data_IF_455990780218
#
_entry.id   IF_455990780218
#
_cell.length_a   1.000
_cell.length_b   1.000
_cell.length_c   1.000
_cell.angle_alpha   90.00
_cell.angle_beta   90.00
_cell.angle_gamma   90.00
#
_symmetry.space_group_name_H-M   'P 1'
#
loop_
_entity.id
_entity.type
_entity.pdbx_description
1 polymer ?
#
# COMPACT_ATOMS: atom_id res chain seq x y z
N UNK A 1 -60.46 -35.94 8.96
CA UNK A 1 -61.22 -34.88 9.78
C UNK A 1 -60.10 -33.86 10.12
N UNK A 2 -59.31 -32.44 9.26
CA UNK A 2 -58.64 -31.52 9.21
C UNK A 2 -59.04 -31.01 10.76
N UNK A 3 -58.14 -30.37 11.29
CA UNK A 3 -58.07 -28.94 11.57
C UNK A 3 -56.50 -28.69 11.95
N UNK A 4 -56.09 -27.77 10.96
CA UNK A 4 -54.67 -27.56 10.81
C UNK A 4 -54.60 -25.52 11.17
N UNK A 5 -54.44 -26.16 12.84
CA UNK A 5 -54.03 -24.51 13.38
C UNK A 5 -53.46 -24.67 14.90
N UNK A 6 -51.81 -24.54 14.42
CA UNK A 6 -50.90 -24.11 15.51
C UNK A 6 -50.18 -23.22 14.68
N UNK A 7 -50.61 -22.26 14.85
CA UNK A 7 -49.55 -20.83 14.35
C UNK A 7 -48.29 -21.18 15.03
N UNK A 8 -47.22 -20.20 14.01
CA UNK A 8 -45.75 -20.63 13.62
C UNK A 8 -45.25 -20.24 14.96
N UNK A 9 -44.10 -21.35 15.16
CA UNK A 9 -42.78 -20.09 15.87
C UNK A 9 -41.80 -19.67 15.34
N UNK A 10 -41.90 -18.63 14.72
CA UNK A 10 -41.31 -17.54 14.47
C UNK A 10 -39.87 -18.27 15.36
N UNK A 11 -38.91 -18.65 14.48
CA UNK A 11 -37.44 -18.80 15.13
C UNK A 11 -37.45 -17.28 14.68
N UNK A 12 -37.06 -16.50 15.56
CA UNK A 12 -36.69 -15.40 16.10
C UNK A 12 -35.00 -15.62 15.75
N UNK A 13 -35.10 -15.72 14.34
CA UNK A 13 -33.14 -15.37 14.09
C UNK A 13 -32.89 -14.17 15.14
N UNK A 14 -32.14 -15.01 16.61
CA UNK A 14 -31.88 -13.53 16.61
C UNK A 14 -30.57 -12.87 16.10
N UNK A 15 -31.09 -11.65 15.47
CA UNK A 15 -30.13 -10.66 15.51
C UNK A 15 -29.07 -10.50 16.69
N UNK A 16 -27.78 -10.52 16.20
CA UNK A 16 -26.92 -10.59 17.18
C UNK A 16 -26.44 -9.24 16.72
N UNK A 17 -26.21 -8.43 17.33
CA UNK A 17 -25.97 -7.23 17.24
C UNK A 17 -24.22 -6.87 17.53
N UNK A 18 -23.69 -8.31 17.13
CA UNK A 18 -22.36 -7.82 17.04
C UNK A 18 -22.11 -8.79 15.50
N UNK A 19 -22.31 -7.57 14.74
CA UNK A 19 -21.55 -7.46 13.64
C UNK A 19 -20.21 -6.96 14.07
N UNK A 20 -19.15 -8.27 14.22
CA UNK A 20 -17.93 -8.34 14.34
C UNK A 20 -17.49 -7.56 12.85
N UNK A 21 -17.85 -6.32 12.74
CA UNK A 21 -16.98 -5.76 11.56
C UNK A 21 -15.38 -6.73 11.18
N UNK A 22 -15.38 -7.45 11.23
CA UNK A 22 -13.91 -8.45 10.22
C UNK A 22 -13.21 -7.35 10.11
N UNK A 23 -12.54 -6.41 10.71
CA UNK A 23 -11.51 -5.23 10.08
C UNK A 23 -11.10 -5.82 9.28
N UNK A 24 -11.61 -6.16 7.95
CA UNK A 24 -10.48 -6.62 6.79
C UNK A 24 -8.82 -6.19 7.19
N UNK A 25 -7.87 -7.05 7.43
CA UNK A 25 -6.96 -7.56 7.54
C UNK A 25 -5.69 -6.20 7.54
N UNK A 26 -5.59 -5.27 8.03
CA UNK A 26 -4.94 -3.54 7.28
C UNK A 26 -3.64 -4.23 6.77
N UNK A 27 -4.28 -4.44 5.58
CA UNK A 27 -2.59 -4.79 4.97
C UNK A 27 -2.07 -3.33 4.66
N UNK A 28 -0.45 -4.06 5.01
CA UNK A 28 0.68 -2.30 4.72
C UNK A 28 0.83 -1.84 3.50
N UNK A 29 0.15 -2.70 2.65
CA UNK A 29 0.28 -2.10 1.14
C UNK A 29 -0.86 -1.32 0.97
N UNK A 30 -2.26 -0.72 1.88
CA UNK A 30 -2.90 -0.42 1.51
C UNK A 30 -3.15 1.18 2.00
N UNK A 31 -1.53 1.19 2.39
CA UNK A 31 -1.37 2.91 2.67
C UNK A 31 -0.89 3.52 1.64
N UNK A 32 -1.60 4.97 1.06
CA UNK A 32 -1.28 5.63 -0.44
C UNK A 32 0.25 5.98 -0.22
N UNK A 33 0.94 6.10 0.87
CA UNK A 33 2.10 6.45 0.97
C UNK A 33 3.58 5.66 1.31
N UNK A 34 2.80 3.93 1.31
CA UNK A 34 3.91 3.06 1.13
C UNK A 34 4.91 2.86 0.34
N UNK A 35 4.44 2.69 -1.25
CA UNK A 35 4.83 2.51 -2.52
C UNK A 35 5.98 3.90 -2.44
N UNK A 36 5.42 4.95 -2.63
CA UNK A 36 6.15 6.33 -2.62
C UNK A 36 7.85 6.38 -1.46
N UNK A 37 7.21 5.82 -0.52
CA UNK A 37 7.89 5.93 0.82
C UNK A 37 9.38 4.77 0.31
N UNK A 38 8.53 3.71 -0.09
CA UNK A 38 9.61 2.40 -0.71
C UNK A 38 10.04 2.96 -1.34
N UNK A 39 9.60 3.25 -2.75
CA UNK A 39 11.09 4.02 -3.64
C UNK A 39 12.02 5.30 -3.18
N UNK A 40 11.34 5.82 -2.98
CA UNK A 40 12.29 7.20 -2.10
C UNK A 40 13.46 6.45 -1.25
N UNK A 41 13.27 5.38 -0.43
CA UNK A 41 14.31 4.73 -0.07
C UNK A 41 15.16 3.94 -0.58
N UNK A 42 14.40 3.36 -2.06
CA UNK A 42 15.53 2.45 -2.91
C UNK A 42 16.86 3.91 -3.97
N UNK A 43 15.79 4.99 -4.13
CA UNK A 43 16.22 6.21 -4.32
C UNK A 43 17.09 6.25 -3.83
N UNK A 44 17.28 6.50 -2.59
CA UNK A 44 18.45 6.86 -1.59
C UNK A 44 19.80 6.49 -1.22
N UNK A 45 19.20 4.98 -1.41
CA UNK A 45 20.18 3.65 -1.55
C UNK A 45 20.77 4.21 -2.66
N UNK A 46 20.47 4.28 -3.85
CA UNK A 46 20.73 4.08 -5.37
C UNK A 46 21.81 5.44 -5.71
N UNK A 47 21.25 6.57 -4.89
CA UNK A 47 21.86 7.50 -4.66
C UNK A 47 23.52 7.51 -4.06
N UNK A 48 23.44 7.03 -2.89
CA UNK A 48 24.34 6.57 -2.20
C UNK A 48 25.54 5.76 -2.97
N UNK A 49 24.90 4.17 -3.54
CA UNK A 49 25.76 3.93 -4.15
C UNK A 49 26.52 4.65 -6.03
N UNK A 50 25.86 5.32 -6.20
CA UNK A 50 26.29 6.47 -7.28
C UNK A 50 26.90 7.71 -7.05
N UNK A 51 26.99 8.43 -5.99
CA UNK A 51 27.35 9.73 -6.18
C UNK A 51 28.56 9.87 -4.79
N UNK A 52 28.18 8.70 -3.33
CA UNK A 52 28.90 9.07 -2.32
C UNK A 52 29.46 8.01 -1.92
N UNK A 53 29.40 7.02 -2.03
CA UNK A 53 30.37 5.46 -2.45
C UNK A 53 31.37 5.28 -3.30
N UNK A 54 32.41 5.20 -2.73
CA UNK A 54 33.44 4.75 -3.68
C UNK A 54 33.71 3.06 -3.87
N UNK A 55 32.48 2.86 -3.43
CA UNK A 55 32.83 0.73 -3.81
C UNK A 55 32.63 0.24 -4.98
N UNK A 56 31.62 1.84 -5.80
CA UNK A 56 32.04 1.20 -7.47
C UNK A 56 32.71 2.01 -8.31
N UNK A 57 33.67 2.81 -7.74
CA UNK A 57 34.57 3.65 -8.60
C UNK A 57 35.25 2.56 -10.00
N UNK A 58 35.51 1.66 -9.34
CA UNK A 58 36.31 0.83 -10.46
C UNK A 58 35.05 0.38 -11.32
N UNK A 59 33.80 0.26 -11.09
CA UNK A 59 32.88 -0.42 -12.16
C UNK A 59 31.86 0.71 -12.49
N UNK A 60 32.56 0.97 -13.64
CA UNK A 60 31.53 2.52 -14.36
C UNK A 60 30.65 2.41 -14.71
N UNK A 61 29.73 0.91 -15.33
CA UNK A 61 28.28 0.13 -16.09
C UNK A 61 27.78 0.59 -14.64
N UNK A 62 28.19 -0.18 -13.06
CA UNK A 62 27.20 -0.02 -12.52
C UNK A 62 27.20 1.24 -11.99
N UNK A 63 27.83 2.10 -11.61
CA UNK A 63 27.49 3.59 -11.54
C UNK A 63 26.86 4.31 -12.12
N UNK A 64 27.20 4.12 -13.20
CA UNK A 64 26.12 4.66 -14.57
C UNK A 64 24.72 4.41 -14.00
N UNK A 65 24.58 2.69 -14.07
CA UNK A 65 22.83 2.08 -13.35
C UNK A 65 22.35 3.38 -11.80
N UNK A 66 23.37 2.78 -11.08
CA UNK A 66 22.75 3.61 -10.02
C UNK A 66 22.01 4.91 -10.08
N UNK A 67 23.05 5.58 -10.71
CA UNK A 67 22.91 7.26 -11.15
C UNK A 67 21.52 7.23 -11.79
N UNK A 68 20.96 6.50 -12.82
CA UNK A 68 19.92 6.16 -13.73
C UNK A 68 18.70 5.79 -12.71
N UNK A 69 19.39 4.92 -12.02
CA UNK A 69 18.12 4.27 -11.13
C UNK A 69 17.87 5.57 -9.76
N UNK A 70 18.39 6.18 -9.45
CA UNK A 70 18.37 7.18 -8.26
C UNK A 70 17.26 8.05 -8.86
N UNK A 71 17.48 8.44 -10.37
CA UNK A 71 16.78 9.63 -11.13
C UNK A 71 15.31 9.06 -11.44
N UNK A 72 15.22 7.70 -12.13
CA UNK A 72 13.91 7.41 -12.22
C UNK A 72 12.78 6.64 -10.83
N UNK A 73 13.78 6.38 -9.67
CA UNK A 73 13.18 5.53 -8.49
C UNK A 73 12.28 7.08 -8.11
N UNK A 74 13.56 8.30 -7.80
CA UNK A 74 13.13 9.45 -7.20
C UNK A 74 12.28 10.11 -7.96
N UNK A 75 11.80 10.03 -9.27
CA UNK A 75 10.92 10.62 -10.04
C UNK A 75 9.57 9.99 -9.90
N UNK A 76 9.83 8.56 -9.67
CA UNK A 76 8.77 8.13 -9.19
C UNK A 76 7.91 8.28 -8.49
N UNK A 77 8.88 8.33 -7.16
CA UNK A 77 8.38 7.60 -5.84
C UNK A 77 7.69 9.80 -5.66
N UNK A 78 8.70 10.72 -6.21
CA UNK A 78 7.89 12.38 -6.34
C UNK A 78 6.56 12.08 -7.05
N UNK A 79 6.17 11.31 -8.13
CA UNK A 79 5.18 11.58 -8.88
C UNK A 79 4.28 10.81 -8.33
N UNK A 80 4.35 9.82 -7.71
CA UNK A 80 3.50 8.86 -6.80
C UNK A 80 2.92 9.56 -5.38
N UNK A 81 4.24 10.25 -5.09
CA UNK A 81 3.63 11.30 -3.64
C UNK A 81 3.09 12.06 -3.82
N UNK A 82 2.90 12.79 -5.14
CA UNK A 82 2.26 13.72 -5.60
C UNK A 82 0.62 13.13 -5.95
N UNK A 83 0.56 12.14 -6.80
CA UNK A 83 -0.81 11.55 -6.90
C UNK A 83 -1.85 11.19 -6.07
N UNK A 84 -0.63 10.47 -4.74
CA UNK A 84 -1.26 10.30 -3.26
C UNK A 84 -1.35 11.22 -2.44
N UNK A 85 -1.16 12.05 -2.66
CA UNK A 85 -1.42 13.71 -1.98
C UNK A 85 -2.66 13.85 -2.37
N UNK A 86 -3.44 14.19 -3.94
CA UNK A 86 -4.17 14.65 -4.19
C UNK A 86 -5.62 13.39 -4.10
N UNK A 87 -5.03 12.53 -4.04
CA UNK A 87 -6.33 11.39 -3.63
C UNK A 87 -6.33 11.39 -1.97
N UNK A 88 -5.67 11.89 -1.38
CA UNK A 88 -5.80 12.17 -0.06
C UNK A 88 -6.70 13.52 0.17
N UNK A 89 -6.93 14.44 -0.55
CA UNK A 89 -7.18 15.79 -0.18
C UNK A 89 -7.83 15.82 -1.19
N UNK A 90 -9.07 15.07 -1.66
CA UNK A 90 -10.29 15.19 -2.47
C UNK A 90 -11.54 14.74 -1.47
N UNK A 91 -12.94 15.78 -1.91
CA UNK A 91 -12.77 17.18 -1.83
C UNK A 91 -13.03 18.15 -1.28
#
# INVERSE_FOLDING_TARGET
MSDPDRTPTQDTGVNDPTHEIEEEPRNPFDNPYFLPVLLGAFALWCGWDGFVSDKFADRPNTLWFNRIMFVLLGAGAAWLLAKARRESSGP
#
